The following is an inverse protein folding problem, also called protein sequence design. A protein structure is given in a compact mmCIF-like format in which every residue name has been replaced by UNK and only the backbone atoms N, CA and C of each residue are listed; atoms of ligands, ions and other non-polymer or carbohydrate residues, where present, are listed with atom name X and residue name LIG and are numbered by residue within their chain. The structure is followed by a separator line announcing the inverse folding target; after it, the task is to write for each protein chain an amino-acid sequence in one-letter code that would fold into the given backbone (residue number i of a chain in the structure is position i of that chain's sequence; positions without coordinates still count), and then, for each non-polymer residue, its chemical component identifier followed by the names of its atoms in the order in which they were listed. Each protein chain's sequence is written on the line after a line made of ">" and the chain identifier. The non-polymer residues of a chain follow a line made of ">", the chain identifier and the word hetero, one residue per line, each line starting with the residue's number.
data_IF_582483832770
#
_entry.id   IF_582483832770
#
_cell.length_a   1.000
_cell.length_b   1.000
_cell.length_c   1.000
_cell.angle_alpha   90.00
_cell.angle_beta   90.00
_cell.angle_gamma   90.00
#
_symmetry.space_group_name_H-M   'P 1'
#
loop_
_entity.id
_entity.type
_entity.pdbx_description
1 polymer ?
#
# COMPACT_ATOMS: atom_id res chain seq x y z
N UNK A 1 -55.82 25.17 51.52
CA UNK A 1 -55.57 24.69 52.72
C UNK A 1 -54.73 24.24 53.44
N UNK A 2 -53.95 23.25 53.15
CA UNK A 2 -52.64 23.21 53.08
C UNK A 2 -51.87 24.22 53.90
N UNK A 3 -51.56 25.56 53.22
CA UNK A 3 -50.74 26.94 53.45
C UNK A 3 -51.51 27.56 54.78
N UNK A 4 -53.02 27.76 54.64
CA UNK A 4 -53.06 28.35 56.02
C UNK A 4 -52.93 26.92 57.35
N UNK A 5 -52.93 25.94 57.55
CA UNK A 5 -52.96 25.17 58.31
C UNK A 5 -51.03 25.19 58.71
N UNK A 6 -50.43 25.24 57.67
CA UNK A 6 -49.03 25.88 57.82
C UNK A 6 -48.76 27.06 58.47
N UNK A 7 -49.13 27.70 58.02
CA UNK A 7 -49.08 29.00 59.00
C UNK A 7 -49.40 29.04 59.83
N UNK A 8 -51.06 28.85 60.17
CA UNK A 8 -51.03 28.42 61.90
C UNK A 8 -50.32 27.77 62.70
N UNK A 9 -49.88 26.78 62.26
CA UNK A 9 -49.06 26.09 62.86
C UNK A 9 -47.39 26.87 63.37
N UNK A 10 -46.84 27.51 62.55
CA UNK A 10 -45.67 28.29 62.86
C UNK A 10 -45.67 29.38 63.74
N UNK A 11 -46.96 30.06 63.44
CA UNK A 11 -47.44 31.05 64.50
C UNK A 11 -47.66 30.46 65.92
N UNK A 12 -48.27 29.11 66.25
CA UNK A 12 -48.41 28.61 67.64
C UNK A 12 -47.61 28.16 68.28
N UNK A 13 -46.06 27.77 67.29
CA UNK A 13 -45.05 26.79 67.38
C UNK A 13 -44.13 28.52 67.66
N UNK A 14 -44.17 29.61 67.18
CA UNK A 14 -43.67 30.67 67.44
C UNK A 14 -43.71 31.71 68.79
N UNK A 15 -45.00 31.54 69.17
CA UNK A 15 -45.58 32.25 70.67
C UNK A 15 -44.97 30.90 71.63
N UNK A 16 -45.19 29.78 71.50
CA UNK A 16 -45.11 29.04 72.33
C UNK A 16 -43.65 28.97 72.92
N UNK A 17 -42.15 28.94 71.52
CA UNK A 17 -41.07 29.14 71.89
C UNK A 17 -40.52 30.28 72.44
N UNK A 18 -41.15 31.83 72.30
CA UNK A 18 -40.89 33.08 72.61
C UNK A 18 -41.42 33.27 74.07
N UNK A 19 -42.85 32.63 74.32
CA UNK A 19 -42.91 32.68 75.81
C UNK A 19 -42.48 31.62 76.94
N UNK A 20 -42.05 30.76 76.50
CA UNK A 20 -40.77 29.50 77.05
C UNK A 20 -39.44 30.27 77.17
N UNK A 21 -39.11 31.19 75.92
CA UNK A 21 -37.75 31.40 75.90
C UNK A 21 -37.92 32.84 77.35
N UNK A 22 -38.59 33.39 77.13
CA UNK A 22 -39.35 34.83 78.08
C UNK A 22 -39.10 34.39 79.90
N UNK A 23 -39.68 32.71 79.71
CA UNK A 23 -39.80 32.30 80.98
C UNK A 23 -38.29 31.88 81.62
N UNK A 24 -37.49 31.54 80.70
CA UNK A 24 -36.52 30.67 80.89
C UNK A 24 -35.50 31.63 81.58
N UNK A 25 -35.54 32.89 80.57
CA UNK A 25 -34.61 34.36 80.96
C UNK A 25 -35.11 34.93 82.06
N UNK A 26 -36.21 34.60 82.91
CA UNK A 26 -36.50 35.30 84.02
C UNK A 26 -37.45 36.87 83.71
N UNK A 27 -37.36 36.75 82.33
CA UNK A 27 -37.77 38.53 82.65
C UNK A 27 -39.27 38.26 82.67
N UNK A 28 -40.03 37.16 82.61
CA UNK A 28 -41.39 36.92 83.22
C UNK A 28 -41.36 35.99 84.60
N UNK A 29 -40.95 36.99 85.56
CA UNK A 29 -41.03 36.64 87.36
C UNK A 29 -41.47 35.85 87.78
N UNK A 30 -43.21 35.89 86.72
CA UNK A 30 -44.48 35.27 87.50
C UNK A 30 -44.69 33.69 87.33
N UNK A 31 -43.80 33.09 86.54
CA UNK A 31 -44.51 31.99 85.83
C UNK A 31 -43.43 30.56 86.69
N UNK A 32 -44.27 29.93 87.84
CA UNK A 32 -43.95 28.91 88.73
C UNK A 32 -43.39 28.31 87.74
N UNK A 33 -41.95 27.28 88.14
CA UNK A 33 -40.94 26.60 87.54
C UNK A 33 -41.73 24.92 87.03
N UNK A 34 -43.15 24.65 87.71
CA UNK A 34 -43.50 23.30 87.27
C UNK A 34 -44.08 23.66 85.65
N UNK A 35 -44.64 24.94 85.59
CA UNK A 35 -45.03 25.18 83.94
C UNK A 35 -44.07 25.95 82.88
N UNK A 36 -43.08 25.96 83.58
CA UNK A 36 -41.98 26.24 82.78
C UNK A 36 -41.73 24.65 82.22
N UNK A 37 -41.60 23.79 83.16
CA UNK A 37 -40.95 22.86 82.71
C UNK A 37 -41.82 21.76 81.95
N UNK A 38 -42.95 22.18 81.74
CA UNK A 38 -44.28 22.03 81.13
C UNK A 38 -44.09 22.33 79.63
N UNK A 39 -43.92 23.86 79.30
CA UNK A 39 -43.86 24.80 78.45
C UNK A 39 -42.55 23.93 77.64
N UNK A 40 -41.63 23.95 78.15
CA UNK A 40 -39.95 23.49 77.71
C UNK A 40 -40.41 21.97 77.06
N UNK A 41 -41.35 20.88 77.57
CA UNK A 41 -41.36 19.57 77.03
C UNK A 41 -41.92 19.65 76.18
N UNK A 42 -42.66 20.53 76.04
CA UNK A 42 -44.45 20.95 74.75
C UNK A 42 -43.35 21.41 73.71
N UNK A 43 -42.48 22.62 73.77
CA UNK A 43 -42.02 22.64 72.61
C UNK A 43 -41.05 21.73 71.78
N UNK A 44 -40.39 20.68 72.91
CA UNK A 44 -39.65 19.69 72.43
C UNK A 44 -40.26 19.02 71.32
N UNK A 45 -41.24 18.58 72.09
CA UNK A 45 -42.30 17.71 71.54
C UNK A 45 -42.32 17.81 70.16
N UNK A 46 -42.78 19.11 70.29
CA UNK A 46 -43.54 19.76 68.84
C UNK A 46 -42.53 19.82 68.04
N UNK A 47 -41.18 20.23 68.11
CA UNK A 47 -40.28 20.58 67.21
C UNK A 47 -39.64 18.90 66.90
N UNK A 48 -39.40 18.03 67.68
CA UNK A 48 -39.79 16.32 66.95
C UNK A 48 -40.90 16.08 66.37
N UNK A 49 -41.82 16.32 66.53
CA UNK A 49 -42.89 16.14 65.32
C UNK A 49 -43.00 16.73 64.31
N UNK A 50 -42.47 17.90 64.43
CA UNK A 50 -42.42 18.95 63.01
C UNK A 50 -41.34 18.46 62.26
N UNK A 51 -39.72 17.92 62.69
CA UNK A 51 -38.86 17.17 62.07
C UNK A 51 -38.96 15.71 61.26
N UNK A 52 -40.19 14.51 61.73
CA UNK A 52 -40.38 13.77 61.57
C UNK A 52 -41.32 13.80 60.47
N UNK A 53 -42.48 14.68 60.41
CA UNK A 53 -42.99 14.95 59.31
C UNK A 53 -42.74 15.29 58.25
N UNK A 54 -41.30 16.47 58.30
CA UNK A 54 -40.68 17.00 57.15
C UNK A 54 -40.20 15.83 56.82
N UNK A 55 -39.58 14.73 57.16
CA UNK A 55 -38.87 13.81 56.64
C UNK A 55 -39.89 12.79 55.93
N UNK A 56 -41.29 12.28 56.59
CA UNK A 56 -42.03 11.79 55.70
C UNK A 56 -42.38 12.20 54.41
N UNK A 57 -42.86 13.61 54.19
CA UNK A 57 -43.34 14.05 53.16
C UNK A 57 -42.55 15.03 52.49
N UNK A 58 -40.85 14.07 52.57
CA UNK A 58 -40.13 15.30 51.32
C UNK A 58 -39.18 13.62 50.64
N UNK A 59 -39.93 13.66 49.64
CA UNK A 59 -39.15 12.53 48.49
C UNK A 59 -37.77 12.79 47.65
N UNK A 60 -36.58 13.08 48.66
CA UNK A 60 -35.35 13.35 48.32
C UNK A 60 -34.73 12.51 47.12
N UNK A 61 -35.66 11.41 46.65
CA UNK A 61 -35.02 10.37 45.91
C UNK A 61 -35.85 10.95 44.35
N UNK A 62 -36.95 11.80 44.28
CA UNK A 62 -37.27 12.59 43.06
C UNK A 62 -36.85 13.46 42.69
N UNK A 63 -35.68 14.30 42.41
CA UNK A 63 -34.86 14.99 42.17
C UNK A 63 -34.90 14.93 40.32
N UNK A 64 -35.18 15.47 39.55
CA UNK A 64 -35.38 15.12 38.36
C UNK A 64 -33.93 14.43 37.50
N UNK A 65 -33.86 13.72 37.07
CA UNK A 65 -32.83 12.99 36.28
C UNK A 65 -32.20 13.60 35.38
N UNK A 66 -31.29 13.78 35.50
CA UNK A 66 -30.95 14.56 34.67
C UNK A 66 -30.81 14.05 33.14
N UNK A 67 -31.98 13.61 32.17
CA UNK A 67 -31.69 13.10 31.12
C UNK A 67 -30.85 13.49 29.99
N UNK A 68 -30.39 12.47 29.45
CA UNK A 68 -29.34 12.07 28.97
C UNK A 68 -29.42 12.99 27.69
N UNK A 69 -28.23 13.45 27.05
CA UNK A 69 -28.54 14.65 25.67
C UNK A 69 -29.66 14.00 25.02
N UNK A 70 -30.61 14.75 24.81
CA UNK A 70 -31.98 14.71 24.12
C UNK A 70 -31.80 14.24 22.69
N UNK A 71 -32.23 13.10 21.85
CA UNK A 71 -32.14 13.11 20.38
C UNK A 71 -31.94 14.24 19.48
N UNK A 72 -33.02 15.01 19.89
CA UNK A 72 -32.65 16.42 19.45
C UNK A 72 -31.60 17.12 19.29
N UNK A 73 -30.89 17.24 20.66
CA UNK A 73 -30.03 17.98 20.65
C UNK A 73 -28.53 17.38 20.14
N UNK A 74 -28.57 16.08 19.68
CA UNK A 74 -27.52 15.27 18.87
C UNK A 74 -28.10 15.64 17.50
N UNK A 75 -29.14 15.52 17.51
CA UNK A 75 -29.32 15.89 15.83
C UNK A 75 -29.11 17.34 15.43
N UNK A 76 -29.25 18.47 16.21
CA UNK A 76 -28.74 19.63 16.08
C UNK A 76 -27.78 19.71 16.25
N UNK A 77 -26.90 19.67 17.18
CA UNK A 77 -25.29 19.87 17.18
C UNK A 77 -24.79 18.86 15.95
N UNK A 78 -25.16 17.87 15.35
CA UNK A 78 -24.64 16.94 13.83
C UNK A 78 -25.18 17.77 12.76
N UNK A 79 -25.68 19.07 12.69
CA UNK A 79 -25.96 19.39 11.24
C UNK A 79 -27.13 19.02 10.57
N UNK A 80 -27.43 17.92 10.71
CA UNK A 80 -28.53 17.10 9.93
C UNK A 80 -29.82 17.89 10.02
N UNK A 81 -30.77 18.32 9.13
CA UNK A 81 -31.89 18.62 9.25
C UNK A 81 -32.66 17.44 8.92
N UNK A 82 -33.56 16.90 9.71
CA UNK A 82 -34.25 15.94 10.07
C UNK A 82 -35.76 16.40 10.05
N UNK A 83 -36.65 15.90 8.82
CA UNK A 83 -38.30 16.23 9.54
C UNK A 83 -38.67 15.04 10.47
N UNK A 84 -38.06 15.19 11.90
CA UNK A 84 -38.71 13.75 12.69
C UNK A 84 -39.96 14.42 13.22
N UNK A 85 -40.70 14.07 12.63
CA UNK A 85 -42.05 14.39 13.76
C UNK A 85 -42.40 13.83 14.82
N UNK A 86 -41.72 12.54 15.19
CA UNK A 86 -41.45 11.71 16.40
C UNK A 86 -39.77 10.91 16.62
N UNK A 87 -39.97 10.75 18.15
CA UNK A 87 -38.24 10.19 18.59
C UNK A 87 -38.03 8.83 17.42
N UNK A 88 -39.60 7.94 17.19
CA UNK A 88 -38.53 6.76 16.46
C UNK A 88 -38.10 6.97 14.94
N UNK A 89 -38.39 7.92 14.63
CA UNK A 89 -38.28 8.70 13.34
C UNK A 89 -37.07 9.54 13.24
N UNK A 90 -36.61 9.58 14.11
CA UNK A 90 -35.30 10.46 14.74
C UNK A 90 -33.83 9.51 14.92
N UNK A 91 -34.34 8.04 15.34
CA UNK A 91 -32.95 6.87 15.73
C UNK A 91 -33.10 6.15 14.65
N UNK A 92 -34.09 6.01 13.45
CA UNK A 92 -33.81 5.30 12.56
C UNK A 92 -32.97 6.20 11.50
N UNK A 93 -33.46 7.30 11.31
CA UNK A 93 -32.34 8.35 10.33
C UNK A 93 -31.19 8.11 10.67
N UNK A 94 -30.99 8.31 11.79
CA UNK A 94 -29.40 8.04 12.35
C UNK A 94 -28.56 6.96 12.09
N UNK A 95 -29.52 5.98 11.85
CA UNK A 95 -28.82 4.32 11.56
C UNK A 95 -28.85 4.29 10.30
N UNK A 96 -29.49 4.80 9.53
CA UNK A 96 -29.37 4.67 8.74
C UNK A 96 -28.64 6.05 7.83
N UNK A 97 -27.83 7.10 8.30
CA UNK A 97 -27.20 8.05 8.21
C UNK A 97 -25.52 7.23 8.57
N UNK A 98 -25.68 6.40 9.86
CA UNK A 98 -23.91 5.74 9.88
C UNK A 98 -23.79 4.88 8.88
N UNK A 99 -25.01 3.94 8.48
CA UNK A 99 -24.05 3.07 7.40
C UNK A 99 -23.97 3.12 6.62
N UNK A 100 -24.95 4.87 5.56
CA UNK A 100 -24.46 5.22 4.67
C UNK A 100 -22.89 5.64 4.72
N UNK A 101 -22.31 6.39 6.05
CA UNK A 101 -21.18 6.19 6.23
C UNK A 101 -20.27 5.47 6.59
N UNK A 102 -20.36 4.04 6.86
CA UNK A 102 -19.64 3.05 6.55
C UNK A 102 -19.55 2.76 5.70
N UNK A 103 -19.87 2.77 4.59
CA UNK A 103 -20.37 2.51 2.98
C UNK A 103 -19.50 3.12 2.60
N UNK A 104 -19.17 4.34 2.86
CA UNK A 104 -18.80 5.50 2.36
C UNK A 104 -17.11 5.12 2.89
N UNK A 105 -16.96 4.93 4.15
CA UNK A 105 -15.27 4.64 4.81
C UNK A 105 -14.55 3.40 3.84
N UNK A 106 -15.56 2.60 3.69
CA UNK A 106 -15.37 1.22 3.06
C UNK A 106 -15.04 1.31 1.89
N UNK A 107 -15.45 2.42 0.56
CA UNK A 107 -15.58 2.98 -0.63
C UNK A 107 -14.14 3.43 -0.84
N UNK A 108 -13.61 4.37 0.22
CA UNK A 108 -12.91 5.12 0.37
C UNK A 108 -12.06 4.71 0.44
N UNK A 109 -11.42 3.67 1.79
CA UNK A 109 -10.78 2.57 1.73
C UNK A 109 -9.85 1.98 0.64
N UNK A 110 -11.10 1.26 -0.05
CA UNK A 110 -10.55 0.29 -1.60
C UNK A 110 -10.35 0.82 -2.36
N UNK A 111 -10.65 2.66 -2.72
CA UNK A 111 -10.07 3.20 -3.62
C UNK A 111 -8.73 4.15 -3.35
N UNK A 112 -8.05 4.26 -1.97
CA UNK A 112 -6.71 4.29 -1.88
C UNK A 112 -5.82 3.40 -2.02
N UNK A 113 -6.75 1.84 -1.46
CA UNK A 113 -6.12 0.89 -2.35
C UNK A 113 -5.60 0.30 -3.67
N UNK A 114 -6.26 0.33 -4.41
CA UNK A 114 -6.39 0.64 -5.85
C UNK A 114 -5.26 1.78 -6.30
N UNK A 115 -5.53 2.67 -5.79
CA UNK A 115 -4.48 3.80 -6.09
C UNK A 115 -3.10 3.66 -5.77
N UNK A 116 -2.83 2.75 -4.63
CA UNK A 116 -1.58 2.58 -4.51
C UNK A 116 -1.01 1.36 -5.14
N UNK A 117 -1.92 0.16 -5.45
CA UNK A 117 -2.08 -0.56 -6.70
C UNK A 117 -1.27 -0.09 -7.95
N UNK A 118 -1.90 0.86 -8.02
CA UNK A 118 -2.08 1.64 -9.61
C UNK A 118 -0.45 2.47 -9.78
N UNK A 119 -0.74 3.09 -8.66
CA UNK A 119 1.28 3.68 -8.54
C UNK A 119 2.28 2.60 -8.35
N UNK A 120 2.15 1.40 -7.94
CA UNK A 120 3.31 0.27 -7.58
C UNK A 120 3.51 -0.35 -9.27
N UNK A 121 2.20 -0.57 -9.88
CA UNK A 121 2.08 -1.21 -11.21
C UNK A 121 2.91 -0.42 -12.49
N UNK A 122 2.61 1.07 -12.36
CA UNK A 122 2.91 1.92 -13.12
C UNK A 122 4.67 2.17 -12.89
N UNK A 123 5.30 1.93 -11.58
CA UNK A 123 6.54 2.12 -11.40
C UNK A 123 6.81 1.00 -11.80
N UNK A 124 6.43 -0.34 -11.78
CA UNK A 124 7.00 -1.73 -12.37
C UNK A 124 7.31 -1.55 -13.93
N UNK A 125 5.78 -1.13 -14.53
CA UNK A 125 6.15 -0.89 -16.45
C UNK A 125 7.19 0.20 -16.46
N UNK A 126 7.56 1.14 -15.92
CA UNK A 126 8.65 2.39 -16.34
C UNK A 126 9.96 1.42 -15.61
N UNK A 127 10.16 0.54 -15.28
CA UNK A 127 11.53 -0.41 -14.82
C UNK A 127 11.46 -1.33 -16.43
N UNK A 128 10.42 -1.94 -16.15
CA UNK A 128 10.64 -2.75 -17.23
C UNK A 128 10.74 -2.06 -18.43
N UNK A 129 10.51 -1.05 -19.08
CA UNK A 129 10.52 -0.30 -20.51
C UNK A 129 11.61 0.15 -20.44
N UNK A 130 12.26 0.73 -19.01
CA UNK A 130 14.00 1.03 -19.44
C UNK A 130 14.43 -0.06 -19.56
N UNK A 131 14.21 -1.37 -18.98
CA UNK A 131 15.30 -2.33 -19.47
C UNK A 131 15.09 -2.65 -20.82
N UNK A 132 13.88 -2.89 -21.30
CA UNK A 132 13.60 -3.18 -22.82
C UNK A 132 14.25 -2.16 -23.66
N UNK A 133 14.53 -0.64 -23.37
CA UNK A 133 15.45 0.08 -23.52
C UNK A 133 16.64 -0.17 -23.85
N UNK A 134 16.81 -0.45 -22.67
CA UNK A 134 18.86 -0.70 -22.56
C UNK A 134 19.09 -2.29 -23.61
N UNK A 135 18.10 -3.40 -23.17
CA UNK A 135 18.38 -4.27 -24.07
C UNK A 135 18.03 -4.39 -25.66
N UNK A 136 17.32 -3.38 -26.13
CA UNK A 136 16.99 -2.96 -27.78
C UNK A 136 18.51 -2.18 -27.84
N UNK A 137 18.94 -1.36 -27.00
CA UNK A 137 20.60 -0.45 -27.25
C UNK A 137 21.76 -1.51 -27.34
N UNK A 138 21.78 -2.26 -26.63
CA UNK A 138 22.72 -3.43 -27.25
C UNK A 138 22.48 -3.95 -27.84
N UNK A 139 21.38 -4.88 -27.98
CA UNK A 139 20.77 -5.64 -29.74
C UNK A 139 21.56 -4.66 -30.79
N UNK A 140 21.28 -3.52 -30.95
CA UNK A 140 21.50 -2.59 -32.43
C UNK A 140 23.21 -2.55 -32.37
N UNK A 141 23.71 -2.54 -31.21
CA UNK A 141 25.14 -2.04 -31.00
C UNK A 141 25.83 -3.69 -31.47
N UNK A 142 25.38 -4.86 -30.98
CA UNK A 142 25.49 -6.14 -31.44
C UNK A 142 25.38 -6.43 -33.23
N UNK A 143 24.60 -5.88 -33.50
CA UNK A 143 24.11 -5.91 -34.81
C UNK A 143 25.05 -5.20 -35.77
N UNK A 144 25.45 -4.03 -34.86
CA UNK A 144 26.68 -2.99 -36.13
C UNK A 144 27.70 -3.59 -35.99
N UNK A 145 28.24 -4.37 -34.64
CA UNK A 145 29.92 -5.05 -34.28
C UNK A 145 29.37 -6.38 -35.35
N UNK A 146 28.63 -6.91 -35.64
CA UNK A 146 28.42 -8.46 -36.11
C UNK A 146 28.23 -7.56 -37.81
N UNK A 147 27.66 -6.89 -38.15
CA UNK A 147 28.09 -6.04 -40.23
C UNK A 147 29.66 -5.48 -39.98
N UNK A 148 30.24 -4.61 -39.23
CA UNK A 148 31.51 -4.56 -38.99
C UNK A 148 32.64 -5.30 -39.52
N UNK A 149 32.15 -6.49 -38.68
CA UNK A 149 32.89 -8.14 -39.41
C UNK A 149 32.62 -8.31 -40.41
N UNK A 150 31.27 -8.57 -41.26
CA UNK A 150 31.62 -8.83 -42.34
C UNK A 150 31.90 -8.31 -43.27
N UNK A 151 31.93 -7.21 -42.98
CA UNK A 151 32.80 -6.06 -43.97
C UNK A 151 33.70 -6.40 -44.20
N UNK A 152 34.70 -6.14 -42.84
CA UNK A 152 36.25 -6.77 -42.99
C UNK A 152 36.22 -8.45 -43.65
N UNK A 153 35.64 -9.24 -43.38
CA UNK A 153 35.99 -10.87 -43.87
C UNK A 153 35.41 -10.40 -45.67
N UNK A 154 34.48 -9.40 -46.09
CA UNK A 154 34.66 -9.02 -47.47
C UNK A 154 35.52 -8.21 -48.13
N UNK A 155 36.67 -7.07 -47.35
CA UNK A 155 38.01 -6.54 -47.34
C UNK A 155 38.58 -7.75 -47.87
N UNK A 156 38.62 -8.91 -46.89
CA UNK A 156 40.19 -9.40 -47.17
C UNK A 156 39.57 -10.55 -47.85
N UNK A 157 38.00 -10.89 -48.47
CA UNK A 157 38.02 -11.87 -49.33
C UNK A 157 38.66 -11.44 -51.07
N UNK A 158 37.97 -9.83 -51.40
CA UNK A 158 38.88 -9.17 -52.20
C UNK A 158 39.87 -8.99 -52.36
N UNK A 159 41.03 -9.08 -51.24
CA UNK A 159 42.39 -8.93 -51.23
C UNK A 159 43.26 -10.34 -51.58
N UNK A 160 42.32 -11.13 -51.68
CA UNK A 160 42.54 -12.34 -51.53
C UNK A 160 42.10 -13.33 -53.33
N UNK A 161 41.70 -12.18 -53.78
CA UNK A 161 41.09 -12.05 -55.80
C UNK A 161 39.64 -12.82 -55.59
N UNK A 162 38.45 -12.88 -54.45
CA UNK A 162 37.56 -13.03 -54.80
C UNK A 162 36.80 -14.04 -53.75
N UNK A 163 38.04 -15.04 -53.50
CA UNK A 163 37.52 -16.05 -52.73
C UNK A 163 38.91 -16.53 -51.83
N UNK A 164 38.79 -17.18 -50.58
CA UNK A 164 39.79 -17.36 -49.67
C UNK A 164 39.90 -19.16 -49.67
N UNK A 165 41.02 -19.71 -50.38
CA UNK A 165 40.85 -20.74 -49.43
C UNK A 165 41.27 -21.13 -48.35
N UNK A 166 40.64 -21.69 -47.41
CA UNK A 166 41.20 -21.71 -45.83
C UNK A 166 41.88 -22.99 -45.73
N UNK A 167 41.79 -24.29 -46.75
CA UNK A 167 43.22 -25.22 -46.39
C UNK A 167 44.21 -24.84 -46.84
N UNK A 168 44.27 -23.96 -47.98
CA UNK A 168 46.17 -23.45 -48.62
C UNK A 168 46.53 -22.61 -47.18
N UNK A 169 48.06 -22.65 -47.35
CA UNK A 169 48.48 -21.57 -46.46
C UNK A 169 47.70 -21.05 -45.65
N UNK A 170 47.02 -21.79 -44.32
CA UNK A 170 46.18 -21.45 -43.10
C UNK A 170 46.68 -20.56 -42.18
N UNK A 171 48.25 -20.79 -42.08
CA UNK A 171 48.98 -19.56 -41.34
C UNK A 171 48.84 -18.37 -41.61
N UNK A 172 49.15 -18.08 -42.99
CA UNK A 172 49.14 -16.81 -43.71
C UNK A 172 47.91 -15.72 -43.49
N UNK A 173 46.85 -16.58 -42.98
CA UNK A 173 45.74 -16.39 -43.21
C UNK A 173 45.11 -15.90 -41.72
N UNK A 174 45.89 -16.50 -40.82
CA UNK A 174 45.49 -16.43 -39.17
C UNK A 174 44.18 -15.04 -38.75
N UNK A 175 44.54 -14.20 -39.74
CA UNK A 175 43.90 -12.67 -39.25
C UNK A 175 42.49 -12.98 -39.42
N UNK A 176 42.07 -13.99 -41.00
CA UNK A 176 40.96 -14.34 -41.81
C UNK A 176 39.99 -15.20 -40.68
N UNK A 177 41.01 -16.38 -39.94
CA UNK A 177 41.01 -17.66 -38.97
C UNK A 177 40.26 -16.89 -37.51
N UNK A 178 40.66 -15.57 -36.87
CA UNK A 178 40.03 -15.07 -36.43
C UNK A 178 38.87 -14.19 -36.18
N UNK A 179 38.84 -14.16 -37.46
CA UNK A 179 37.65 -12.83 -37.90
C UNK A 179 36.77 -14.01 -37.81
N UNK A 180 36.81 -15.18 -38.33
CA UNK A 180 35.64 -16.22 -39.02
C UNK A 180 35.37 -16.97 -37.65
N UNK A 181 35.95 -16.88 -36.51
CA UNK A 181 36.11 -17.38 -35.01
C UNK A 181 34.56 -16.31 -34.29
N UNK A 182 35.00 -14.84 -34.62
CA UNK A 182 34.16 -14.15 -33.85
C UNK A 182 33.15 -13.65 -34.90
N UNK A 183 32.71 -14.12 -36.18
CA UNK A 183 31.82 -14.43 -36.99
C UNK A 183 30.90 -15.61 -36.67
N UNK A 184 31.50 -16.72 -36.58
CA UNK A 184 30.63 -17.79 -35.71
C UNK A 184 30.15 -18.42 -34.15
N UNK A 185 31.20 -17.04 -33.75
CA UNK A 185 30.51 -17.05 -32.12
C UNK A 185 29.00 -16.45 -32.15
N UNK A 186 29.41 -15.09 -33.05
CA UNK A 186 28.39 -14.39 -33.11
C UNK A 186 26.86 -14.80 -33.52
N UNK A 187 27.12 -15.81 -34.39
CA UNK A 187 26.35 -16.62 -35.33
C UNK A 187 25.62 -18.10 -34.30
N UNK A 188 26.21 -18.34 -33.08
CA UNK A 188 26.03 -19.75 -32.42
C UNK A 188 26.36 -20.56 -32.63
N UNK A 189 27.28 -20.64 -33.77
CA UNK A 189 27.88 -22.23 -34.11
C UNK A 189 29.08 -22.75 -33.69
N UNK A 190 29.46 -22.10 -32.79
CA UNK A 190 30.79 -22.46 -32.05
C UNK A 190 30.15 -23.25 -30.39
N UNK A 191 30.21 -24.49 -30.30
CA UNK A 191 29.84 -25.48 -29.28
C UNK A 191 30.39 -25.07 -27.79
N UNK A 192 32.13 -25.51 -28.31
CA UNK A 192 32.87 -25.25 -26.96
C UNK A 192 34.19 -24.27 -28.00
N UNK A 193 34.36 -23.30 -27.50
CA UNK A 193 35.72 -22.46 -27.81
C UNK A 193 36.88 -22.91 -27.21
N UNK A 194 37.25 -23.73 -26.87
CA UNK A 194 38.48 -23.81 -26.20
C UNK A 194 38.99 -25.06 -27.43
N UNK A 195 38.01 -25.97 -27.83
CA UNK A 195 38.66 -26.59 -29.38
C UNK A 195 39.24 -25.82 -30.63
N UNK A 196 38.70 -24.46 -30.49
CA UNK A 196 39.36 -23.54 -31.40
C UNK A 196 40.80 -22.94 -31.42
N UNK A 197 41.74 -23.29 -30.30
CA UNK A 197 42.90 -22.44 -30.13
C UNK A 197 43.93 -24.09 -29.52
N UNK A 198 45.00 -24.02 -29.99
CA UNK A 198 46.11 -24.77 -29.48
C UNK A 198 46.97 -24.60 -28.28
N UNK A 199 46.59 -25.22 -26.99
CA UNK A 199 47.05 -25.36 -26.00
C UNK A 199 46.15 -23.94 -25.09
N UNK A 200 46.54 -23.91 -23.50
CA UNK A 200 46.37 -23.40 -22.68
C UNK A 200 45.74 -21.99 -23.02
N UNK A 201 47.18 -21.27 -23.59
CA UNK A 201 47.23 -19.94 -23.76
C UNK A 201 46.39 -19.73 -24.68
N UNK A 202 45.57 -20.19 -25.54
CA UNK A 202 44.28 -19.25 -26.68
C UNK A 202 45.57 -18.98 -27.62
N UNK A 203 46.99 -18.84 -27.55
CA UNK A 203 47.72 -18.40 -28.63
C UNK A 203 47.82 -18.89 -30.04
N UNK A 204 47.41 -19.76 -30.52
CA UNK A 204 47.67 -20.89 -31.62
C UNK A 204 46.31 -21.01 -32.03
N UNK A 205 46.03 -20.94 -33.23
CA UNK A 205 44.34 -20.97 -33.85
C UNK A 205 44.51 -22.43 -34.19
N UNK A 206 43.42 -23.25 -33.66
CA UNK A 206 43.38 -24.63 -34.55
C UNK A 206 42.42 -24.53 -35.48
N UNK A 207 43.12 -24.13 -36.50
CA UNK A 207 42.69 -24.27 -38.23
C UNK A 207 41.65 -25.45 -38.71
N UNK A 208 42.07 -26.67 -38.30
CA UNK A 208 41.48 -27.48 -38.54
C UNK A 208 39.82 -27.52 -38.05
N UNK A 209 39.86 -27.12 -36.62
CA UNK A 209 38.35 -26.81 -35.74
C UNK A 209 37.69 -25.71 -36.74
N UNK A 210 38.52 -24.95 -36.99
CA UNK A 210 37.80 -23.71 -37.50
C UNK A 210 36.74 -23.95 -39.24
N UNK A 211 37.82 -24.94 -39.64
CA UNK A 211 37.71 -25.39 -41.13
C UNK A 211 36.30 -26.27 -40.70
N UNK A 212 36.26 -27.12 -39.96
CA UNK A 212 35.31 -28.34 -39.30
C UNK A 212 33.57 -26.82 -39.45
N UNK A 213 33.41 -26.25 -38.86
CA UNK A 213 32.59 -25.45 -38.20
C UNK A 213 31.90 -25.15 -39.93
N UNK A 214 33.08 -24.32 -40.47
CA UNK A 214 32.68 -23.87 -41.98
C UNK A 214 31.78 -25.26 -42.49
N UNK A 215 32.58 -25.95 -42.64
CA UNK A 215 31.94 -27.23 -43.17
C UNK A 215 31.06 -27.64 -42.89
N UNK A 216 30.59 -27.95 -42.04
CA UNK A 216 29.23 -28.16 -41.42
C UNK A 216 28.35 -27.04 -41.40
N UNK A 217 28.73 -25.96 -40.79
CA UNK A 217 27.35 -25.08 -42.09
C UNK A 217 27.64 -24.53 -43.38
N UNK A 218 27.92 -25.29 -44.19
CA UNK A 218 28.09 -25.38 -45.75
C UNK A 218 26.99 -26.42 -45.79
N UNK A 219 27.44 -27.46 -45.05
CA UNK A 219 26.46 -28.74 -45.49
C UNK A 219 24.84 -28.94 -44.61
N UNK A 220 24.80 -27.84 -43.56
CA UNK A 220 23.48 -27.24 -42.88
C UNK A 220 22.53 -26.24 -44.01
N UNK A 221 23.66 -25.77 -44.84
CA UNK A 221 22.58 -24.93 -46.15
C UNK A 221 22.55 -26.05 -47.08
N UNK A 222 22.93 -27.31 -46.77
CA UNK A 222 22.44 -28.29 -48.38
C UNK A 222 23.86 -27.93 -49.29
N UNK A 223 24.72 -27.27 -49.07
CA UNK A 223 25.72 -26.77 -49.95
C UNK A 223 27.01 -27.81 -50.30
N UNK A 224 27.34 -27.97 -51.34
CA UNK A 224 28.78 -29.13 -51.63
C UNK A 224 30.00 -28.84 -50.79
N UNK A 225 30.66 -29.26 -50.54
CA UNK A 225 31.58 -29.35 -49.73
C UNK A 225 32.84 -30.02 -50.21
N UNK A 226 33.55 -29.33 -51.44
CA UNK A 226 34.51 -29.81 -52.60
C UNK A 226 35.68 -30.86 -52.06
N UNK A 227 36.17 -30.85 -51.04
CA UNK A 227 37.20 -31.60 -50.14
C UNK A 227 37.76 -30.65 -48.93
N UNK A 228 38.48 -31.39 -48.28
CA UNK A 228 39.33 -31.25 -47.14
C UNK A 228 40.49 -29.85 -47.80
N UNK A 229 40.86 -29.97 -48.69
CA UNK A 229 41.76 -29.21 -49.63
C UNK A 229 41.07 -28.02 -50.18
N UNK A 230 40.08 -27.80 -49.98
CA UNK A 230 39.16 -26.82 -50.76
C UNK A 230 38.02 -26.58 -50.32
N UNK A 231 38.36 -25.69 -49.12
CA UNK A 231 37.18 -25.09 -48.53
C UNK A 231 37.62 -23.39 -48.67
N UNK A 232 36.44 -23.18 -49.96
CA UNK A 232 36.31 -21.82 -49.98
C UNK A 232 35.52 -20.65 -48.90
N UNK A 233 35.91 -19.62 -48.42
CA UNK A 233 35.36 -18.69 -48.29
C UNK A 233 35.13 -17.31 -49.64
N UNK A 234 33.84 -17.06 -49.85
CA UNK A 234 33.67 -15.92 -51.25
C UNK A 234 32.11 -14.87 -50.35
N UNK A 235 32.50 -13.98 -51.52
CA UNK A 235 31.49 -12.68 -51.20
C UNK A 235 30.25 -13.49 -50.74
N UNK A 236 29.22 -14.61 -51.46
CA UNK A 236 28.21 -15.04 -51.23
C UNK A 236 28.35 -15.22 -49.98
N UNK A 237 29.09 -16.40 -49.41
CA UNK A 237 29.24 -16.67 -48.14
C UNK A 237 28.94 -15.74 -47.03
N UNK A 238 29.24 -14.46 -47.19
CA UNK A 238 28.79 -13.45 -46.45
C UNK A 238 27.38 -12.85 -45.97
N UNK A 239 26.63 -13.30 -47.48
CA UNK A 239 25.28 -12.96 -47.65
C UNK A 239 24.64 -13.94 -46.67
N UNK A 240 24.96 -15.48 -46.83
CA UNK A 240 24.67 -16.54 -46.31
C UNK A 240 25.06 -16.44 -44.47
N UNK A 241 26.03 -15.69 -44.22
CA UNK A 241 26.17 -15.61 -42.24
C UNK A 241 25.26 -14.30 -42.04
N UNK A 242 25.20 -13.41 -43.12
CA UNK A 242 24.48 -12.33 -42.79
C UNK A 242 22.44 -12.87 -42.51
N UNK A 243 22.09 -13.30 -43.44
CA UNK A 243 20.78 -14.85 -43.43
C UNK A 243 20.57 -15.33 -42.28
N UNK A 244 21.93 -15.74 -41.87
CA UNK A 244 21.93 -17.21 -40.47
C UNK A 244 21.72 -16.43 -39.30
N UNK A 245 22.66 -15.28 -39.10
CA UNK A 245 22.41 -13.88 -38.21
C UNK A 245 21.28 -13.53 -37.80
N UNK A 246 20.48 -12.98 -38.96
CA UNK A 246 19.16 -12.66 -39.09
C UNK A 246 17.96 -13.01 -38.28
N UNK A 247 18.20 -14.52 -38.81
CA UNK A 247 17.29 -15.67 -38.45
C UNK A 247 17.57 -16.28 -36.82
N UNK A 248 18.21 -16.18 -36.39
CA UNK A 248 19.04 -15.93 -34.86
C UNK A 248 18.13 -15.28 -34.09
N UNK A 249 18.12 -13.57 -34.58
CA UNK A 249 17.27 -12.54 -33.93
C UNK A 249 15.90 -12.25 -34.07
N UNK A 250 15.43 -13.57 -35.05
CA UNK A 250 14.14 -12.92 -35.53
C UNK A 250 13.14 -13.59 -34.61
N UNK A 251 13.26 -14.04 -33.07
CA UNK A 251 12.25 -14.91 -32.29
C UNK A 251 12.83 -13.98 -30.92
#
# INVERSE_FOLDING_TARGET
>A
MKEALFWIFIIIFSLTAIITLLGITGVIKTIKENYLNALFTALILEVVAAVVLLFQNTDFLTGPVADGPCLEEVITRSGLTAQAGQAADASDFLVEQLKRLSVLDAATGDQALLAAQLQERDSLLKAANTEIEALEAELKQLGQQFYTKITKLRNYISQYGGFINLAWRAEEKASVYRLLIEIFGDMGLIQDENTLYIGEDRAQINFAAVRSIYKEYKVSLQQAVDSDTKVYVGEYDTILFIRTYLNQTAY
#
